data_IF_457465198782
#
_entry.id   IF_457465198782
#
_cell.length_a   1.000
_cell.length_b   1.000
_cell.length_c   1.000
_cell.angle_alpha   90.00
_cell.angle_beta   90.00
_cell.angle_gamma   90.00
#
_symmetry.space_group_name_H-M   'P 1'
#
loop_
_entity.id
_entity.type
_entity.pdbx_description
1 polymer ?
#
# COMPACT_ATOMS: atom_id res chain seq x y z
N UNK A 1 -2.70 33.92 6.00
CA UNK A 1 -3.51 33.62 4.36
C UNK A 1 -4.93 34.33 5.44
N UNK A 2 -5.61 35.20 5.40
CA UNK A 2 -6.79 35.40 5.80
C UNK A 2 -8.02 35.71 4.41
N UNK A 3 -9.28 34.69 5.36
CA UNK A 3 -10.37 35.14 4.35
C UNK A 3 -11.30 35.32 5.21
N UNK A 4 -12.19 35.72 5.16
CA UNK A 4 -13.57 36.31 6.08
C UNK A 4 -15.13 35.55 5.24
N UNK A 5 -15.77 35.30 5.92
CA UNK A 5 -17.04 34.31 4.92
C UNK A 5 -18.12 34.81 6.09
N UNK A 6 -19.18 35.02 5.22
CA UNK A 6 -19.86 35.89 5.52
C UNK A 6 -21.65 35.10 5.57
N UNK A 7 -21.44 33.83 4.80
CA UNK A 7 -22.52 32.84 4.50
C UNK A 7 -22.90 31.60 5.33
N UNK A 8 -24.04 31.02 5.79
CA UNK A 8 -24.05 29.44 6.36
C UNK A 8 -23.40 28.28 4.93
N UNK A 9 -23.89 28.72 4.04
CA UNK A 9 -23.70 27.86 2.92
C UNK A 9 -21.93 28.10 2.61
N UNK A 10 -20.91 28.77 2.88
CA UNK A 10 -19.60 29.61 2.68
C UNK A 10 -19.29 28.53 4.15
N UNK A 11 -19.40 28.75 5.56
CA UNK A 11 -19.41 28.44 6.40
C UNK A 11 -19.51 26.50 6.03
N UNK A 12 -20.13 25.67 5.94
CA UNK A 12 -20.15 24.42 6.10
C UNK A 12 -19.67 24.03 4.52
N UNK A 13 -18.80 24.76 3.24
CA UNK A 13 -18.19 24.76 2.59
C UNK A 13 -16.68 24.83 3.13
N UNK A 14 -16.10 25.99 4.05
CA UNK A 14 -15.25 25.83 4.66
C UNK A 14 -14.53 24.54 5.99
N UNK A 15 -15.84 24.35 6.76
CA UNK A 15 -15.31 23.26 7.44
C UNK A 15 -15.37 22.19 6.43
N UNK A 16 -15.45 22.14 5.40
CA UNK A 16 -15.36 20.84 4.50
C UNK A 16 -13.57 20.57 3.99
N UNK A 17 -13.50 22.13 3.47
CA UNK A 17 -12.17 22.22 2.95
C UNK A 17 -10.98 22.03 4.22
N UNK A 18 -11.59 22.53 5.53
CA UNK A 18 -10.64 22.66 6.50
C UNK A 18 -10.40 20.68 7.34
N UNK A 19 -11.84 20.21 6.98
CA UNK A 19 -11.40 18.82 7.17
C UNK A 19 -11.00 17.63 6.32
N UNK A 20 -10.97 18.47 4.88
CA UNK A 20 -10.40 17.67 3.39
C UNK A 20 -8.83 17.87 3.72
N UNK A 21 -8.38 19.63 4.20
CA UNK A 21 -7.03 19.44 4.06
C UNK A 21 -6.32 19.07 5.21
N UNK A 22 -7.16 18.27 6.30
CA UNK A 22 -7.06 17.92 7.56
C UNK A 22 -6.52 16.18 7.36
N UNK A 23 -7.11 15.76 6.74
CA UNK A 23 -7.68 14.34 5.72
C UNK A 23 -5.96 14.33 4.95
N UNK A 24 -5.50 15.29 4.11
CA UNK A 24 -4.88 14.77 3.20
C UNK A 24 -3.30 15.00 3.65
N UNK A 25 -3.17 16.02 5.10
CA UNK A 25 -2.27 16.40 6.29
C UNK A 25 -1.99 15.07 6.64
N UNK A 26 -2.77 14.26 7.44
CA UNK A 26 -2.68 12.33 7.88
C UNK A 26 -2.23 11.92 7.12
N UNK A 27 -2.63 11.84 5.71
CA UNK A 27 -2.53 10.75 4.62
C UNK A 27 -1.06 11.09 4.31
N UNK A 28 -0.70 12.06 3.92
CA UNK A 28 0.65 12.51 3.32
C UNK A 28 1.67 12.40 4.66
N UNK A 29 1.59 12.61 6.16
CA UNK A 29 2.51 12.61 7.33
C UNK A 29 2.41 10.84 7.60
N UNK A 30 1.52 10.33 7.62
CA UNK A 30 1.44 8.88 7.66
C UNK A 30 2.39 8.04 6.55
N UNK A 31 2.25 8.23 5.02
CA UNK A 31 3.06 7.71 4.17
C UNK A 31 4.54 8.04 4.45
N UNK A 32 4.70 9.45 4.49
CA UNK A 32 6.14 10.18 5.36
C UNK A 32 6.94 9.04 6.03
N UNK A 33 6.30 9.25 7.00
CA UNK A 33 6.53 8.56 8.35
C UNK A 33 7.08 6.85 8.13
N UNK A 34 5.94 6.60 7.54
CA UNK A 34 6.57 4.99 7.47
C UNK A 34 7.04 4.36 5.66
N UNK A 35 7.33 5.77 5.06
CA UNK A 35 8.26 5.27 3.75
C UNK A 35 9.51 5.61 4.46
N UNK A 36 10.24 6.40 5.39
CA UNK A 36 10.81 6.72 6.01
C UNK A 36 11.20 5.98 6.95
N UNK A 37 10.60 5.12 7.98
CA UNK A 37 10.37 4.12 9.07
C UNK A 37 9.51 3.56 9.08
N UNK A 38 9.52 2.38 8.39
CA UNK A 38 8.52 1.74 8.09
C UNK A 38 7.98 1.36 9.30
N UNK A 39 6.82 1.12 9.98
CA UNK A 39 6.00 1.11 11.62
C UNK A 39 5.94 2.13 12.46
N UNK A 40 6.81 3.41 12.08
CA UNK A 40 6.82 4.57 12.49
C UNK A 40 5.66 5.31 13.10
N UNK A 41 4.74 4.86 12.52
CA UNK A 41 3.28 5.52 12.71
C UNK A 41 2.31 4.78 12.35
N UNK A 42 1.14 4.66 13.17
CA UNK A 42 -0.36 4.41 13.01
C UNK A 42 -1.11 5.58 13.55
N UNK A 43 -2.27 5.86 13.04
CA UNK A 43 -3.03 7.04 13.41
C UNK A 43 -4.73 6.15 13.53
N UNK A 44 -5.29 6.27 14.43
CA UNK A 44 -6.95 6.07 14.44
C UNK A 44 -7.37 7.42 14.83
N UNK A 45 -8.22 7.87 14.60
CA UNK A 45 -8.97 9.61 14.52
C UNK A 45 -10.23 8.98 14.39
N UNK A 46 -11.19 9.81 14.75
CA UNK A 46 -12.68 10.60 14.44
C UNK A 46 -12.51 11.98 13.30
N UNK A 47 -12.82 11.80 12.38
CA UNK A 47 -13.26 13.52 12.02
C UNK A 47 -14.82 13.13 11.53
N UNK A 48 -15.23 14.46 12.06
CA UNK A 48 -16.42 15.23 11.97
C UNK A 48 -16.76 15.46 10.50
N UNK A 49 -17.37 14.79 9.71
CA UNK A 49 -17.80 15.77 8.80
C UNK A 49 -19.08 16.33 8.79
N UNK A 50 -19.49 17.83 8.51
CA UNK A 50 -20.83 17.93 9.13
C UNK A 50 -21.09 17.76 10.16
N UNK A 51 -22.18 18.34 10.88
CA UNK A 51 -22.78 18.07 12.27
C UNK A 51 -22.99 16.86 12.40
N UNK A 52 -23.32 16.04 11.43
CA UNK A 52 -24.06 14.74 11.89
C UNK A 52 -23.28 13.48 11.02
N UNK A 53 -22.23 13.84 10.20
CA UNK A 53 -21.12 12.45 9.50
C UNK A 53 -19.89 12.53 10.30
N UNK A 54 -20.08 11.42 11.16
CA UNK A 54 -18.53 10.76 11.72
C UNK A 54 -17.82 10.38 10.78
N UNK A 55 -16.41 10.41 10.33
CA UNK A 55 -16.29 9.61 9.79
C UNK A 55 -14.52 9.29 10.83
N UNK A 56 -14.37 8.11 10.53
CA UNK A 56 -12.65 7.05 10.55
C UNK A 56 -11.65 7.16 9.88
N UNK A 57 -10.34 8.15 10.47
CA UNK A 57 -9.14 7.59 9.86
C UNK A 57 -8.50 6.36 10.60
N UNK A 58 -8.28 5.05 10.47
CA UNK A 58 -7.97 4.21 10.80
C UNK A 58 -6.37 3.62 9.82
N UNK A 59 -5.49 4.41 9.51
CA UNK A 59 -4.05 3.75 8.69
C UNK A 59 -3.04 3.39 10.28
N UNK A 60 -3.26 2.02 9.85
CA UNK A 60 -2.15 0.89 10.40
C UNK A 60 -1.25 1.10 10.02
N UNK A 61 -0.07 0.41 10.65
CA UNK A 61 1.40 0.42 10.15
C UNK A 61 2.03 -1.11 10.29
N UNK A 62 0.88 -1.91 10.98
CA UNK A 62 1.41 -3.28 11.42
C UNK A 62 2.01 -3.47 10.28
N UNK A 63 1.41 -3.84 8.61
CA UNK A 63 2.03 -4.59 7.94
C UNK A 63 3.28 -4.15 7.49
N UNK A 64 4.10 -2.87 7.60
CA UNK A 64 5.12 -2.21 7.59
C UNK A 64 5.72 -2.22 8.07
N UNK A 65 5.43 -2.21 9.66
CA UNK A 65 6.57 -2.91 10.46
C UNK A 65 7.19 -4.30 9.83
N UNK A 66 6.35 -4.92 9.79
CA UNK A 66 6.92 -6.23 9.24
C UNK A 66 7.96 -6.19 8.46
N UNK A 67 7.72 -5.43 7.19
CA UNK A 67 8.57 -5.43 6.25
C UNK A 67 10.31 -5.42 6.75
N UNK A 68 11.14 -5.01 7.99
CA UNK A 68 12.17 -5.46 8.47
C UNK A 68 12.43 -7.02 8.62
N UNK A 69 11.01 -7.89 9.36
CA UNK A 69 11.44 -9.15 9.49
C UNK A 69 11.30 -10.01 7.91
N UNK A 70 10.83 -9.38 7.36
CA UNK A 70 10.29 -10.36 5.94
C UNK A 70 11.93 -9.87 5.03
N UNK A 71 12.83 -8.46 5.51
CA UNK A 71 13.68 -8.54 4.54
C UNK A 71 14.53 -9.80 5.06
N UNK A 72 14.62 -9.76 6.53
CA UNK A 72 15.87 -10.26 7.00
C UNK A 72 15.10 -11.81 6.67
N UNK A 73 13.89 -12.21 6.90
CA UNK A 73 13.68 -13.96 6.88
C UNK A 73 14.42 -14.11 5.15
N UNK A 74 14.70 -13.51 4.00
CA UNK A 74 14.89 -13.49 2.51
C UNK A 74 16.00 -13.37 2.65
N UNK A 75 16.50 -13.26 3.41
CA UNK A 75 18.41 -12.80 3.38
C UNK A 75 18.43 -11.53 2.53
N UNK A 76 18.20 -10.59 3.28
CA UNK A 76 18.28 -8.66 2.97
C UNK A 76 17.57 -8.28 1.85
N UNK A 77 16.53 -8.97 1.07
CA UNK A 77 15.99 -8.88 0.45
C UNK A 77 14.32 -9.24 0.05
N UNK A 78 13.69 -7.72 -0.66
CA UNK A 78 14.43 -7.23 -0.67
C UNK A 78 14.44 -6.20 0.00
N UNK A 79 15.87 -4.99 0.10
CA UNK A 79 16.49 -4.23 0.93
C UNK A 79 15.63 -3.18 1.51
N UNK A 80 15.07 -3.14 2.98
CA UNK A 80 14.55 -1.91 3.59
C UNK A 80 15.43 -1.41 4.46
N UNK A 81 14.77 0.22 4.13
CA UNK A 81 15.81 1.13 4.80
C UNK A 81 15.97 2.05 5.34
N UNK A 82 16.07 2.76 6.51
CA UNK A 82 16.00 4.28 7.36
C UNK A 82 16.09 4.97 6.38
N UNK A 83 15.20 5.76 5.58
CA UNK A 83 15.77 6.77 4.64
C UNK A 83 15.44 7.85 5.77
N UNK A 84 16.34 8.98 5.71
CA UNK A 84 15.85 10.24 6.83
C UNK A 84 15.01 10.97 6.13
N UNK A 85 14.08 11.78 6.73
CA UNK A 85 12.65 12.20 6.93
C UNK A 85 12.41 13.20 5.92
N UNK A 86 13.78 13.75 5.56
CA UNK A 86 14.04 15.03 5.09
C UNK A 86 14.26 14.36 3.01
N UNK A 87 14.37 13.88 3.22
CA UNK A 87 14.61 12.94 1.52
C UNK A 87 13.17 12.55 1.12
N UNK A 88 12.43 12.11 2.01
CA UNK A 88 11.10 11.61 1.64
C UNK A 88 9.85 12.79 1.53
N UNK A 89 10.22 13.88 2.38
CA UNK A 89 9.23 14.54 2.46
C UNK A 89 9.77 15.49 0.95
N UNK A 90 11.23 15.76 1.07
CA UNK A 90 11.61 16.19 -0.87
C UNK A 90 11.02 15.58 -1.85
N UNK A 91 10.97 14.42 -2.22
CA UNK A 91 10.89 13.12 -2.87
C UNK A 91 8.90 13.46 -3.05
N UNK A 92 7.89 13.00 -1.97
CA UNK A 92 6.78 13.20 -1.96
C UNK A 92 6.45 15.28 -2.52
N UNK A 93 6.65 15.89 -2.35
CA UNK A 93 6.68 17.13 -2.79
C UNK A 93 6.75 17.45 -3.91
N UNK A 94 8.15 16.94 -4.52
CA UNK A 94 8.57 16.70 -6.13
C UNK A 94 7.36 16.11 -7.21
N UNK A 95 6.60 15.00 -6.21
CA UNK A 95 5.41 14.63 -7.01
C UNK A 95 4.99 15.33 -7.15
N UNK A 96 4.57 16.69 -6.61
CA UNK A 96 2.93 17.65 -6.97
C UNK A 96 1.58 16.72 -6.99
N UNK A 97 1.08 16.36 -6.05
CA UNK A 97 0.39 15.88 -5.35
C UNK A 97 -1.15 16.06 -4.73
N UNK A 98 -0.37 17.26 -3.96
CA UNK A 98 -1.32 18.30 -3.39
C UNK A 98 -2.34 17.77 -2.97
N UNK A 99 -3.71 18.10 -3.06
CA UNK A 99 -4.92 18.00 -2.39
C UNK A 99 -5.71 16.79 -3.53
N UNK A 100 -5.21 16.18 -4.27
CA UNK A 100 -5.98 15.46 -5.20
C UNK A 100 -6.58 14.08 -4.66
N UNK A 101 -7.85 14.04 -5.17
CA UNK A 101 -9.13 13.50 -4.73
C UNK A 101 -8.78 12.12 -5.58
N UNK A 102 -8.27 12.43 -6.69
CA UNK A 102 -8.44 10.98 -7.94
C UNK A 102 -7.13 11.21 -8.37
N UNK A 103 -6.03 9.83 -7.97
CA UNK A 103 -5.03 9.10 -8.84
C UNK A 103 -4.92 9.31 -10.40
N UNK A 104 -4.33 10.48 -10.96
CA UNK A 104 -3.87 10.59 -12.63
C UNK A 104 -2.90 9.82 -12.96
N UNK A 105 -1.80 9.54 -12.37
CA UNK A 105 -0.60 8.75 -12.79
C UNK A 105 -0.26 7.30 -12.15
N UNK A 106 0.54 6.66 -12.63
CA UNK A 106 1.12 5.57 -11.66
C UNK A 106 1.60 5.18 -10.64
N UNK A 107 2.27 6.60 -9.78
CA UNK A 107 3.03 6.31 -8.34
C UNK A 107 1.36 6.96 -7.59
N UNK A 108 1.43 8.13 -8.13
CA UNK A 108 -0.49 8.29 -7.32
C UNK A 108 -1.23 6.96 -6.94
N UNK A 109 -1.83 6.15 -7.77
CA UNK A 109 -2.47 4.87 -8.03
C UNK A 109 -1.40 4.16 -6.67
N UNK A 110 -0.30 3.93 -6.74
CA UNK A 110 0.66 3.28 -5.66
C UNK A 110 0.02 4.06 -4.42
N UNK A 111 0.58 5.07 -3.95
CA UNK A 111 0.32 5.53 -3.07
C UNK A 111 -1.00 5.74 -2.61
N UNK A 112 -1.94 5.93 -3.26
CA UNK A 112 -3.57 5.80 -3.05
C UNK A 112 -3.94 4.60 -2.58
N UNK A 113 -3.54 3.55 -3.17
CA UNK A 113 -3.51 1.98 -3.36
C UNK A 113 -3.23 1.72 -1.71
N UNK A 114 -1.81 2.18 -1.59
CA UNK A 114 -1.09 1.69 -0.01
C UNK A 114 -2.04 2.38 0.84
N UNK A 115 -2.67 3.64 1.43
CA UNK A 115 -3.06 4.30 1.73
C UNK A 115 -4.40 3.41 2.10
N UNK A 116 -5.30 2.93 1.20
CA UNK A 116 -6.43 2.15 1.30
C UNK A 116 -6.03 0.73 2.09
N UNK A 117 -4.60 0.21 1.56
CA UNK A 117 -4.28 -1.23 2.17
C UNK A 117 -4.39 -0.89 4.04
N UNK A 118 -3.18 0.62 4.24
CA UNK A 118 -3.41 0.52 5.24
C UNK A 118 -4.50 1.26 6.50
N UNK A 119 -6.13 2.22 5.60
CA UNK A 119 -6.94 2.10 6.31
C UNK A 119 -8.47 1.25 6.21
N UNK A 120 -7.05 -0.14 7.22
CA UNK A 120 -8.05 -1.01 7.69
C UNK A 120 -8.82 -1.18 8.54
N UNK A 121 -10.13 -0.84 8.61
CA UNK A 121 -11.59 -0.78 9.38
C UNK A 121 -12.09 -2.15 9.61
N UNK A 122 -11.39 -2.99 9.31
CA UNK A 122 -12.40 -4.77 9.62
C UNK A 122 -10.98 -4.75 10.60
N UNK A 123 -11.87 -5.65 11.81
CA UNK A 123 -11.71 -6.29 12.94
C UNK A 123 -11.58 -7.88 12.67
N UNK A 124 -10.93 -8.35 11.98
CA UNK A 124 -10.31 -9.59 11.67
C UNK A 124 -9.65 -9.95 9.95
N UNK A 125 -10.58 -11.09 8.78
CA UNK A 125 -9.80 -11.12 7.96
C UNK A 125 -10.40 -10.70 7.29
N UNK A 126 -9.58 -9.87 6.38
CA UNK A 126 -9.78 -8.96 5.29
C UNK A 126 -9.46 -9.40 3.90
N UNK A 127 -9.56 -10.54 3.06
CA UNK A 127 -8.93 -10.89 2.11
C UNK A 127 -8.85 -9.90 1.05
N UNK A 128 -9.78 -8.20 0.93
CA UNK A 128 -9.34 -7.25 -0.11
C UNK A 128 -8.24 -7.10 0.28
N UNK A 129 -7.30 -6.91 1.51
CA UNK A 129 -6.06 -6.20 1.38
C UNK A 129 -5.21 -6.73 0.22
N UNK A 130 -5.27 -8.03 -0.36
CA UNK A 130 -4.69 -8.87 -1.41
C UNK A 130 -5.02 -7.58 -2.43
N UNK A 131 -5.98 -7.39 -2.82
CA UNK A 131 -6.14 -6.47 -3.85
C UNK A 131 -5.60 -4.93 -3.98
N UNK A 132 -5.85 -4.52 -2.97
CA UNK A 132 -5.28 -3.25 -2.52
C UNK A 132 -3.13 -3.18 -2.92
N UNK A 133 -3.18 -4.09 -2.19
CA UNK A 133 -1.22 -4.37 -2.72
C UNK A 133 -1.00 -4.91 -3.95
N UNK A 134 -1.78 -5.50 -4.66
CA UNK A 134 -1.46 -5.66 -6.18
C UNK A 134 -1.65 -4.89 -7.01
N UNK A 135 -2.77 -4.05 -6.71
CA UNK A 135 -3.22 -2.89 -7.62
C UNK A 135 -2.49 -1.62 -7.32
N UNK A 136 -1.17 -1.80 -6.23
CA UNK A 136 -0.42 -1.09 -5.38
C UNK A 136 1.08 -1.42 -6.78
N UNK A 137 1.64 -2.91 -6.48
CA UNK A 137 2.60 -3.02 -7.92
C UNK A 137 1.73 -2.74 -8.92
N UNK A 138 0.97 -3.52 -9.83
CA UNK A 138 0.34 -3.31 -11.11
C UNK A 138 0.58 -1.69 -10.93
N UNK A 139 0.32 -1.07 -10.74
CA UNK A 139 0.13 0.49 -10.78
C UNK A 139 1.70 0.98 -10.96
N UNK A 140 2.49 0.57 -9.68
CA UNK A 140 4.07 0.82 -9.58
C UNK A 140 4.85 0.70 -10.90
N UNK A 141 4.35 -0.18 -11.25
CA UNK A 141 4.82 -1.45 -12.29
C UNK A 141 4.32 -0.77 -13.84
N UNK A 142 3.54 0.00 -13.92
CA UNK A 142 2.49 0.14 -15.16
C UNK A 142 2.35 -1.10 -15.96
N UNK A 143 1.55 -1.89 -15.17
CA UNK A 143 1.22 -3.47 -15.78
C UNK A 143 -0.13 -3.10 -16.51
N UNK A 144 -0.36 -3.56 -17.83
CA UNK A 144 -1.73 -3.31 -18.01
C UNK A 144 -2.75 -4.88 -18.46
N UNK A 145 -4.07 -4.41 -17.88
CA UNK A 145 -5.06 -5.63 -18.07
C UNK A 145 -4.25 -6.87 -19.29
N UNK A 146 -3.89 -6.84 -20.38
CA UNK A 146 -3.52 -7.09 -21.51
C UNK A 146 -2.32 -7.89 -21.51
N UNK A 147 -1.57 -7.58 -20.37
CA UNK A 147 -0.17 -8.31 -19.55
C UNK A 147 -0.37 -9.71 -19.39
N UNK A 148 0.78 -10.60 -19.36
CA UNK A 148 1.02 -11.31 -18.56
C UNK A 148 1.31 -11.12 -17.46
N UNK A 149 0.30 -10.51 -16.12
CA UNK A 149 0.50 -9.76 -15.33
C UNK A 149 1.35 -10.63 -14.15
N UNK A 150 1.68 -11.73 -13.84
CA UNK A 150 2.36 -12.54 -13.17
C UNK A 150 3.78 -12.37 -13.44
N UNK A 151 3.83 -12.38 -14.81
CA UNK A 151 5.35 -12.81 -15.46
C UNK A 151 5.82 -11.45 -15.82
N UNK A 152 4.73 -10.42 -15.52
CA UNK A 152 5.52 -8.82 -16.05
C UNK A 152 5.82 -8.37 -14.43
N UNK A 153 5.31 -8.65 -13.39
CA UNK A 153 5.22 -8.24 -12.07
C UNK A 153 6.83 -9.16 -11.45
N UNK A 154 7.01 -10.00 -12.20
CA UNK A 154 8.37 -10.81 -11.47
C UNK A 154 9.55 -9.87 -11.80
N UNK A 155 9.29 -10.00 -13.65
CA UNK A 155 10.46 -9.47 -14.07
C UNK A 155 10.77 -8.16 -13.70
N UNK A 156 9.43 -7.23 -13.40
CA UNK A 156 9.67 -5.67 -13.63
C UNK A 156 10.41 -5.79 -11.82
N UNK A 157 9.65 -6.16 -10.80
CA UNK A 157 10.61 -6.70 -9.39
C UNK A 157 11.79 -6.94 -9.36
N UNK A 158 12.23 -8.18 -10.03
CA UNK A 158 13.54 -8.23 -10.25
C UNK A 158 14.46 -7.37 -10.79
N UNK A 159 14.11 -6.37 -12.05
CA UNK A 159 14.83 -5.52 -12.53
C UNK A 159 14.61 -4.00 -11.49
N UNK A 160 13.74 -4.31 -10.82
CA UNK A 160 13.70 -2.95 -10.26
C UNK A 160 14.72 -2.92 -8.87
N UNK A 161 14.21 -4.37 -7.79
CA UNK A 161 15.24 -4.26 -6.68
C UNK A 161 16.30 -5.06 -6.54
N UNK A 162 16.61 -5.80 -7.56
CA UNK A 162 17.66 -6.54 -7.69
C UNK A 162 17.42 -8.15 -7.89
N UNK A 163 18.50 -9.21 -7.79
CA UNK A 163 18.35 -10.57 -8.09
C UNK A 163 18.72 -10.86 -5.97
N UNK A 164 17.85 -11.71 -6.01
CA UNK A 164 17.92 -12.43 -4.76
C UNK A 164 19.21 -13.63 -4.64
N UNK A 165 18.90 -13.91 -3.10
CA UNK A 165 19.75 -15.62 -2.79
C UNK A 165 18.59 -16.59 -2.85
N UNK A 166 17.31 -16.06 -2.77
CA UNK A 166 16.29 -17.20 -2.34
C UNK A 166 15.28 -16.88 -3.62
N UNK A 167 15.99 -17.20 -4.96
CA UNK A 167 14.79 -16.95 -6.27
C UNK A 167 13.62 -17.78 -5.75
N UNK A 168 13.94 -18.72 -6.23
CA UNK A 168 12.48 -20.14 -5.84
C UNK A 168 11.82 -19.54 -4.55
N UNK A 169 11.88 -18.95 -3.89
CA UNK A 169 11.02 -18.92 -2.20
C UNK A 169 10.23 -18.10 -3.13
N UNK A 170 11.08 -16.02 -3.19
CA UNK A 170 10.18 -15.44 -3.37
C UNK A 170 9.47 -15.88 -4.93
N UNK A 171 9.99 -16.67 -6.08
CA UNK A 171 9.00 -16.37 -7.00
C UNK A 171 7.49 -17.55 -6.62
N UNK A 172 7.58 -18.65 -5.75
CA UNK A 172 6.50 -19.06 -5.10
C UNK A 172 6.35 -18.17 -4.37
N UNK A 173 6.37 -17.43 -3.46
CA UNK A 173 5.80 -16.41 -2.76
C UNK A 173 4.82 -15.19 -3.28
N UNK A 174 5.29 -14.86 -4.61
CA UNK A 174 4.66 -14.01 -5.83
C UNK A 174 3.44 -15.30 -6.26
N UNK A 175 4.01 -15.95 -6.23
CA UNK A 175 2.57 -17.13 -7.15
C UNK A 175 1.72 -17.03 -6.19
N UNK A 176 1.71 -17.67 -4.89
CA UNK A 176 1.12 -17.48 -3.88
C UNK A 176 -0.15 -16.54 -3.66
N UNK A 177 0.91 -15.25 -3.63
CA UNK A 177 -0.05 -13.92 -3.66
C UNK A 177 -0.69 -13.54 -4.62
N UNK A 178 -0.71 -13.54 -5.63
CA UNK A 178 -1.70 -13.49 -7.34
C UNK A 178 -2.36 -14.76 -7.18
N UNK A 179 -2.17 -15.91 -7.05
CA UNK A 179 -2.88 -16.69 -6.76
C UNK A 179 -4.29 -16.72 -5.80
N UNK A 180 -4.07 -16.40 -4.70
CA UNK A 180 -4.66 -15.66 -3.50
C UNK A 180 -5.48 -14.51 -3.81
N UNK A 181 -4.81 -13.45 -4.36
CA UNK A 181 -6.03 -12.53 -5.44
C UNK A 181 -6.74 -12.82 -6.15
N UNK A 182 -6.23 -13.81 -7.05
CA UNK A 182 -7.11 -14.40 -7.91
C UNK A 182 -8.19 -14.83 -7.61
N UNK A 183 -8.24 -16.37 -6.52
CA UNK A 183 -9.49 -16.78 -6.24
C UNK A 183 -10.12 -15.84 -5.36
N UNK A 184 -10.03 -14.94 -4.84
CA UNK A 184 -10.95 -13.96 -3.87
C UNK A 184 -11.21 -13.69 -5.35
N UNK A 185 -10.73 -12.76 -5.98
CA UNK A 185 -12.03 -12.20 -7.24
C UNK A 185 -12.73 -12.68 -7.94
N UNK A 186 -12.16 -14.20 -8.33
CA UNK A 186 -13.13 -14.75 -8.94
C UNK A 186 -13.93 -15.46 -8.28
N UNK A 187 -14.22 -15.87 -7.08
CA UNK A 187 -15.05 -16.72 -6.75
C UNK A 187 -14.90 -17.85 -5.80
N UNK A 188 -13.27 -18.29 -6.38
CA UNK A 188 -13.19 -19.51 -6.06
C UNK A 188 -12.11 -19.51 -4.45
N UNK A 189 -12.30 -18.61 -3.74
CA UNK A 189 -11.67 -18.42 -2.37
C UNK A 189 -12.84 -19.19 -1.80
N UNK A 190 -12.29 -19.80 -0.46
CA UNK A 190 -12.96 -20.22 0.44
C UNK A 190 -13.50 -18.95 1.52
N UNK A 191 -14.54 -18.63 1.77
CA UNK A 191 -14.57 -17.45 2.73
C UNK A 191 -14.90 -17.77 4.70
N UNK A 192 -14.37 -17.67 4.94
CA UNK A 192 -14.97 -17.84 6.55
C UNK A 192 -16.22 -17.13 7.14
N UNK A 193 -17.14 -17.49 7.45
CA UNK A 193 -18.31 -17.20 8.30
C UNK A 193 -17.72 -16.06 9.13
N UNK A 194 -18.85 -14.48 8.78
CA UNK A 194 -18.31 -13.22 9.78
C UNK A 194 -19.19 -13.72 10.90
N UNK A 195 -18.24 -13.02 12.16
CA UNK A 195 -18.19 -13.64 13.32
C UNK A 195 -18.09 -15.05 14.05
N UNK A 196 -17.68 -15.94 13.37
CA UNK A 196 -17.24 -17.00 13.44
C UNK A 196 -15.87 -17.06 14.89
N UNK A 197 -16.18 -17.69 16.13
CA UNK A 197 -15.26 -17.50 16.98
C UNK A 197 -14.18 -18.11 16.90
N UNK A 198 -12.90 -18.17 16.49
CA UNK A 198 -12.07 -18.74 17.06
C UNK A 198 -11.76 -19.85 17.80
N UNK A 199 -12.48 -20.01 19.18
CA UNK A 199 -12.62 -20.60 19.93
C UNK A 199 -13.17 -22.10 19.75
N UNK A 200 -14.14 -22.31 18.59
CA UNK A 200 -14.58 -23.41 17.84
C UNK A 200 -13.46 -24.75 17.41
N UNK A 201 -12.68 -23.51 16.48
CA UNK A 201 -11.71 -24.53 15.48
C UNK A 201 -10.62 -23.64 15.35
N UNK A 202 -9.75 -23.73 16.23
CA UNK A 202 -8.42 -23.02 16.51
C UNK A 202 -7.68 -22.96 15.17
N UNK A 203 -7.53 -24.36 15.02
CA UNK A 203 -6.38 -25.33 14.17
C UNK A 203 -6.91 -24.23 12.43
N UNK A 204 -7.59 -24.74 12.24
CA UNK A 204 -8.01 -24.41 10.51
C UNK A 204 -8.33 -22.80 10.54
N UNK A 205 -8.58 -21.87 11.40
CA UNK A 205 -8.39 -20.62 11.41
C UNK A 205 -7.38 -20.25 11.75
N UNK A 206 -6.26 -20.53 12.59
CA UNK A 206 -5.05 -19.66 12.43
C UNK A 206 -4.19 -20.17 11.10
N UNK A 207 -4.06 -21.00 10.43
CA UNK A 207 -3.21 -21.39 9.41
C UNK A 207 -4.03 -20.28 8.49
N UNK A 208 -5.24 -20.28 8.19
CA UNK A 208 -5.74 -19.50 7.35
C UNK A 208 -5.83 -18.28 7.31
N UNK A 209 -6.05 -17.88 8.61
CA UNK A 209 -5.62 -16.19 8.96
C UNK A 209 -4.12 -15.73 8.81
N UNK A 210 -2.63 -16.62 9.29
CA UNK A 210 -1.99 -16.57 9.52
C UNK A 210 -1.09 -16.83 7.91
N UNK A 211 -2.03 -17.30 6.93
CA UNK A 211 -1.48 -17.21 5.61
C UNK A 211 -1.75 -15.92 4.78
N UNK A 212 -2.77 -15.33 5.21
CA UNK A 212 -3.33 -13.81 4.79
C UNK A 212 -2.09 -12.48 5.29
N UNK A 213 -1.63 -13.10 6.84
CA UNK A 213 -0.63 -12.23 6.88
C UNK A 213 0.54 -11.76 6.30
N UNK A 214 1.09 -13.22 6.25
CA UNK A 214 2.22 -13.29 5.60
C UNK A 214 2.13 -12.77 4.19
N UNK A 215 0.84 -13.47 3.59
CA UNK A 215 1.10 -12.40 2.23
C UNK A 215 1.10 -11.13 2.00
N UNK A 216 -0.19 -10.42 3.29
CA UNK A 216 -0.01 -9.08 3.28
C UNK A 216 1.58 -8.27 3.94
N UNK A 217 2.13 -9.00 4.76
CA UNK A 217 3.43 -8.62 5.00
C UNK A 217 4.34 -8.25 3.74
N UNK A 218 4.28 -9.56 3.24
CA UNK A 218 5.29 -9.70 1.59
C UNK A 218 4.99 -8.72 1.16
N UNK A 219 3.72 -8.16 0.73
CA UNK A 219 3.26 -7.54 -0.39
C UNK A 219 3.35 -6.31 -0.32
N UNK A 220 3.07 -6.11 1.16
CA UNK A 220 3.65 -4.11 1.90
C UNK A 220 5.26 -4.28 1.77
N UNK A 221 5.79 -5.10 2.45
CA UNK A 221 7.79 -5.65 2.11
C UNK A 221 8.14 -4.94 0.69
N UNK A 222 7.40 -5.46 -0.25
CA UNK A 222 7.67 -5.16 -2.23
C UNK A 222 7.26 -3.98 -1.77
N UNK A 223 6.23 -3.23 -2.32
CA UNK A 223 5.59 -1.69 -2.15
C UNK A 223 6.51 -0.98 -1.29
N UNK A 224 7.19 -1.24 -0.15
CA UNK A 224 7.48 -0.25 0.49
C UNK A 224 9.72 0.15 0.16
N UNK A 225 9.60 -1.68 -0.26
CA UNK A 225 11.02 -1.25 -1.01
C UNK A 225 11.29 -0.93 -2.41
N UNK A 226 10.08 -0.47 -2.79
CA UNK A 226 9.71 -0.12 -4.29
C UNK A 226 10.06 1.45 -4.41
N UNK A 227 9.28 2.02 -3.25
CA UNK A 227 9.33 3.16 -3.32
C UNK A 227 10.52 3.61 -2.79
N UNK A 228 11.06 3.07 -1.52
CA UNK A 228 12.24 3.44 -1.07
C UNK A 228 13.07 3.82 -1.85
N UNK A 229 13.44 2.85 -2.80
CA UNK A 229 14.31 2.25 -3.94
C UNK A 229 13.93 3.74 -4.82
N UNK A 230 12.58 4.32 -5.37
CA UNK A 230 12.49 5.40 -5.92
C UNK A 230 13.49 6.84 -5.26
N UNK A 231 12.97 6.89 -4.15
CA UNK A 231 13.39 8.41 -2.96
C UNK A 231 14.63 7.91 -3.14
N UNK A 232 15.20 6.93 -2.70
CA UNK A 232 16.86 7.18 -3.10
C UNK A 232 17.64 7.25 -4.47
N UNK A 233 16.80 7.18 -5.30
CA UNK A 233 17.44 7.49 -6.49
C UNK A 233 17.10 9.02 -7.27
N UNK A 234 16.18 9.55 -6.09
CA UNK A 234 15.61 10.78 -6.61
C UNK A 234 14.54 10.88 -8.16
N UNK A 235 13.84 9.12 -8.29
CA UNK A 235 13.27 9.45 -9.63
C UNK A 235 11.90 9.44 -8.84
N UNK A 236 11.18 10.14 -9.67
CA UNK A 236 9.71 10.13 -9.62
C UNK A 236 8.77 9.31 -11.21
N UNK A 237 9.61 8.45 -11.47
CA UNK A 237 8.75 7.79 -12.86
C UNK A 237 9.75 6.09 -12.47
N UNK A 238 8.87 5.69 -13.15
CA UNK A 238 9.26 4.30 -13.69
C UNK A 238 9.17 3.93 -15.05
N UNK A 239 10.15 3.68 -16.06
CA UNK A 239 9.66 3.50 -17.35
C UNK A 239 10.11 2.35 -17.82
N UNK A 240 9.80 1.12 -18.59
CA UNK A 240 10.28 -0.18 -19.19
C UNK A 240 10.59 -0.24 -20.32
N UNK A 241 11.70 -0.70 -21.32
CA UNK A 241 11.58 -0.56 -22.48
C UNK A 241 11.94 -1.93 -22.82
N UNK A 242 11.16 -2.87 -23.43
CA UNK A 242 11.48 -4.12 -24.27
C UNK A 242 11.52 -3.91 -26.19
N UNK A 243 13.10 -4.63 -25.94
CA UNK A 243 13.60 -4.54 -27.24
C UNK A 243 13.74 -5.91 -27.93
N UNK A 244 13.70 -5.83 -28.91
CA UNK A 244 13.69 -7.34 -29.77
C UNK A 244 14.93 -7.61 -30.65
N UNK A 245 15.49 -8.17 -30.12
CA UNK A 245 16.82 -8.74 -30.91
C UNK A 245 16.58 -9.57 -31.80
N UNK A 246 17.00 -9.73 -32.86
CA UNK A 246 17.23 -11.08 -34.51
C UNK A 246 18.50 -11.89 -34.71
N UNK A 247 18.46 -12.54 -34.18
CA UNK A 247 20.04 -13.58 -34.17
C UNK A 247 19.99 -13.81 -35.48
#
# INVERSE_FOLDING_TARGET
MKITYENANEIDNKENIENFTIISFVDVLFLCLNLSFPGSMSIRTSVTFHKEFKDEINLHSGYLESSFQVCDKLGGWPEIRIIPLKYVVEWYNSLNIGLKIKAENDIERTLFSLLYFCNDNHSGFNPTLTVWIIQSLESFFGIKSNDSIIKTLKSRLFLHLGTTLQPKIVNKKINDFYNYRSKFVHGDMEILKYGTDKFLRDDLIDEYYLRLIELCDFGATLIISCLQKMIINDSKKIEFRETIEYK
#
